data_IF_001507076753
#
_entry.id   IF_001507076753
#
_cell.length_a   1.000
_cell.length_b   1.000
_cell.length_c   1.000
_cell.angle_alpha   90.00
_cell.angle_beta   90.00
_cell.angle_gamma   90.00
#
_symmetry.space_group_name_H-M   'P 1'
#
loop_
_entity.id
_entity.type
_entity.pdbx_description
1 polymer ?
#
# COMPACT_ATOMS: atom_id res chain seq x y z
N UNK A 1 -2.26 22.07 -10.94
CA UNK A 1 -1.63 20.62 -11.50
C UNK A 1 -1.52 21.02 -12.63
N UNK A 2 -0.19 20.44 -12.72
CA UNK A 2 1.21 20.67 -13.68
C UNK A 2 1.04 19.21 -14.43
N UNK A 3 0.82 19.03 -15.45
CA UNK A 3 1.02 17.95 -16.28
C UNK A 3 1.99 17.80 -16.61
N UNK A 4 3.19 16.80 -16.64
CA UNK A 4 4.64 16.20 -16.79
C UNK A 4 3.85 15.25 -18.04
N UNK A 5 4.73 15.71 -19.58
CA UNK A 5 4.64 14.70 -20.47
C UNK A 5 6.23 14.33 -20.81
N UNK A 6 6.24 12.95 -21.56
CA UNK A 6 7.14 12.73 -21.72
C UNK A 6 6.96 11.57 -23.00
N UNK A 7 8.16 12.12 -23.70
CA UNK A 7 8.15 11.00 -25.46
C UNK A 7 8.28 9.51 -24.86
N UNK A 8 8.47 9.01 -23.72
CA UNK A 8 9.26 7.91 -23.22
C UNK A 8 8.01 6.77 -22.82
N UNK A 9 7.76 5.43 -24.11
CA UNK A 9 6.89 4.82 -24.24
C UNK A 9 7.40 3.55 -23.15
N UNK A 10 6.33 3.04 -22.53
CA UNK A 10 6.26 1.96 -21.63
C UNK A 10 6.30 1.26 -22.49
N UNK A 11 7.39 -0.19 -22.36
CA UNK A 11 7.51 -1.27 -23.60
C UNK A 11 7.31 -2.84 -22.77
N UNK A 12 6.71 -2.62 -21.45
CA UNK A 12 6.09 -3.81 -20.39
C UNK A 12 4.72 -3.30 -19.91
N UNK A 13 3.83 -4.50 -20.34
CA UNK A 13 2.50 -4.61 -19.76
C UNK A 13 2.55 -5.20 -18.49
N UNK A 14 1.75 -4.47 -17.46
CA UNK A 14 1.37 -4.47 -16.21
C UNK A 14 -0.49 -4.14 -16.01
N UNK A 15 -0.73 -4.65 -14.98
CA UNK A 15 -1.80 -4.13 -14.38
C UNK A 15 -1.92 -3.24 -13.17
N UNK A 16 -2.60 -2.47 -13.24
CA UNK A 16 -3.36 -2.04 -11.83
C UNK A 16 -3.59 -2.79 -10.80
N UNK A 17 -3.58 -2.07 -9.28
CA UNK A 17 -3.82 -3.01 -8.35
C UNK A 17 -5.55 -3.67 -8.49
N UNK A 18 -6.39 -2.64 -8.94
CA UNK A 18 -7.59 -2.87 -8.65
C UNK A 18 -8.11 -3.13 -10.48
N UNK A 19 -7.48 -3.22 -11.33
CA UNK A 19 -7.03 -4.47 -12.13
C UNK A 19 -7.14 -6.19 -11.73
N UNK A 20 -6.33 -5.97 -11.26
CA UNK A 20 -5.77 -7.12 -10.94
C UNK A 20 -6.62 -7.79 -9.57
N UNK A 21 -7.25 -7.23 -8.96
CA UNK A 21 -8.41 -7.41 -7.98
C UNK A 21 -9.39 -7.56 -8.60
N UNK A 22 -9.90 -7.07 -9.28
CA UNK A 22 -11.16 -7.41 -10.18
C UNK A 22 -11.28 -8.78 -11.00
N UNK A 23 -9.56 -8.83 -11.85
CA UNK A 23 -9.78 -10.38 -12.25
C UNK A 23 -9.37 -11.57 -11.62
N UNK A 24 -9.36 -11.17 -9.91
CA UNK A 24 -8.99 -12.34 -9.01
C UNK A 24 -7.40 -13.01 -9.24
N UNK A 25 -6.83 -12.36 -9.58
CA UNK A 25 -5.11 -12.86 -10.01
C UNK A 25 -3.90 -12.31 -9.37
N UNK A 26 -4.54 -11.34 -8.31
CA UNK A 26 -3.82 -11.02 -6.84
C UNK A 26 -4.31 -11.32 -5.84
N UNK A 27 -3.87 -11.51 -4.43
CA UNK A 27 -4.00 -11.54 -3.51
C UNK A 27 -3.25 -10.79 -2.60
N UNK A 28 -3.92 -10.08 -1.58
CA UNK A 28 -3.42 -9.52 -0.23
C UNK A 28 -3.29 -9.67 0.85
N UNK A 29 -2.43 -10.51 1.83
CA UNK A 29 -2.96 -10.90 2.85
C UNK A 29 -1.59 -10.58 4.27
N UNK A 30 -2.60 -10.41 5.06
CA UNK A 30 -1.54 -10.75 6.47
C UNK A 30 -0.31 -11.42 6.59
N UNK A 31 0.75 -11.31 6.74
CA UNK A 31 1.83 -12.14 6.80
C UNK A 31 2.08 -13.62 7.36
N UNK A 32 1.66 -13.49 8.89
CA UNK A 32 0.79 -14.55 9.50
C UNK A 32 -0.37 -14.19 10.00
N UNK A 33 -0.87 -15.42 11.47
CA UNK A 33 -2.00 -15.46 11.82
C UNK A 33 -2.38 -14.13 12.75
N UNK A 34 -1.44 -13.75 13.59
CA UNK A 34 -1.08 -12.87 14.29
C UNK A 34 -1.40 -11.69 13.68
N UNK A 35 -0.88 -11.13 12.72
CA UNK A 35 -0.92 -10.33 11.73
C UNK A 35 0.81 -9.46 12.13
N UNK A 36 0.82 -8.43 10.93
CA UNK A 36 2.23 -7.88 11.27
C UNK A 36 1.43 -5.89 10.76
N UNK A 37 2.18 -5.61 11.64
CA UNK A 37 1.41 -3.61 11.48
C UNK A 37 2.39 -3.48 10.36
N UNK A 38 3.76 -3.34 10.05
CA UNK A 38 4.12 -2.90 8.97
C UNK A 38 4.11 -3.54 7.20
N UNK A 39 3.43 -4.54 7.46
CA UNK A 39 4.17 -5.63 6.59
C UNK A 39 3.03 -6.49 6.30
N UNK A 40 2.42 -6.30 4.54
CA UNK A 40 1.64 -7.62 3.70
C UNK A 40 2.30 -8.33 3.30
N UNK A 41 1.76 -9.70 2.88
CA UNK A 41 2.08 -10.45 1.64
C UNK A 41 1.59 -10.48 0.51
N UNK A 42 1.55 -10.12 -0.36
CA UNK A 42 1.29 -10.13 -2.33
C UNK A 42 1.40 -11.27 -2.86
N UNK A 43 0.23 -11.84 -3.41
CA UNK A 43 0.65 -13.31 -3.76
C UNK A 43 0.07 -12.64 -5.69
N UNK A 44 1.17 -12.56 -6.27
CA UNK A 44 0.36 -12.07 -7.86
C UNK A 44 0.56 -13.50 -8.65
N UNK A 45 -0.60 -14.04 -8.94
CA UNK A 45 -0.98 -15.49 -9.76
C UNK A 45 -0.72 -15.01 -11.38
N UNK A 46 -0.78 -13.59 -11.45
CA UNK A 46 -0.94 -13.22 -13.26
C UNK A 46 0.36 -13.47 -13.66
N UNK A 47 0.49 -14.02 -14.91
CA UNK A 47 1.59 -13.84 -16.16
C UNK A 47 2.09 -12.17 -16.65
N UNK A 48 1.16 -11.32 -16.03
CA UNK A 48 1.58 -9.85 -16.00
C UNK A 48 2.32 -9.26 -14.72
N UNK A 49 3.09 -8.06 -14.71
CA UNK A 49 3.61 -7.25 -13.61
C UNK A 49 2.15 -6.41 -12.98
N UNK A 50 2.06 -6.18 -11.50
CA UNK A 50 1.42 -5.16 -10.67
C UNK A 50 1.63 -4.13 -10.01
N UNK A 51 1.21 -3.30 -10.65
CA UNK A 51 1.44 -1.68 -10.08
C UNK A 51 0.79 -1.33 -9.38
N UNK A 52 1.43 -0.91 -7.45
CA UNK A 52 0.61 -0.77 -6.60
C UNK A 52 1.01 0.42 -6.31
N UNK A 53 0.59 2.03 -5.90
CA UNK A 53 1.04 2.67 -6.15
C UNK A 53 0.94 3.63 -4.59
N UNK A 54 2.21 4.32 -4.14
CA UNK A 54 2.26 5.08 -2.80
C UNK A 54 1.19 5.61 -2.68
N UNK A 55 0.20 5.41 -1.67
CA UNK A 55 -0.92 5.80 -0.98
C UNK A 55 -2.31 5.01 -1.48
N UNK A 56 -1.71 4.22 -2.02
CA UNK A 56 -3.16 3.42 -1.63
C UNK A 56 -3.77 2.73 -0.42
N UNK A 57 -4.94 2.88 -0.45
CA UNK A 57 -5.69 1.90 0.75
C UNK A 57 -5.75 0.72 0.34
N UNK A 58 -5.64 -0.05 1.29
CA UNK A 58 -5.93 -1.49 1.34
C UNK A 58 -7.21 -1.90 2.28
N UNK A 59 -7.99 -2.27 1.84
CA UNK A 59 -9.49 -1.97 2.97
C UNK A 59 -9.44 -4.06 3.32
N UNK A 60 -10.13 -4.06 4.63
CA UNK A 60 -10.23 -5.26 5.07
C UNK A 60 -9.40 -5.91 6.20
N UNK A 61 -9.03 -7.44 6.11
CA UNK A 61 -8.27 -8.24 7.39
C UNK A 61 -8.73 -7.48 8.72
N UNK A 62 -7.30 -7.51 9.20
CA UNK A 62 -7.03 -7.24 10.63
C UNK A 62 -7.77 -5.69 10.34
N UNK A 63 -6.68 -4.56 9.53
CA UNK A 63 -7.06 -3.27 9.68
C UNK A 63 -6.08 -2.87 8.67
N UNK A 64 -7.51 -1.66 7.79
CA UNK A 64 -6.93 -1.00 6.88
C UNK A 64 -5.60 -0.30 6.92
N UNK A 65 -4.94 -0.35 5.86
CA UNK A 65 -3.38 -0.42 5.30
C UNK A 65 -3.41 0.81 4.81
N UNK A 66 -2.34 1.62 4.37
CA UNK A 66 -1.81 2.62 3.25
C UNK A 66 -0.42 1.86 2.88
N UNK A 67 -0.42 1.90 1.89
CA UNK A 67 0.72 1.73 0.57
C UNK A 67 1.98 2.64 1.04
N UNK A 68 3.16 2.06 1.38
CA UNK A 68 4.09 3.21 1.76
C UNK A 68 4.89 3.40 0.80
N UNK A 69 5.41 3.05 -0.42
CA UNK A 69 5.75 3.41 -1.57
C UNK A 69 5.59 2.40 -3.03
N UNK A 70 5.44 2.84 -3.81
CA UNK A 70 5.17 2.29 -5.21
C UNK A 70 6.04 1.42 -5.63
N UNK A 71 5.23 -0.07 -5.58
CA UNK A 71 5.75 -1.45 -6.12
C UNK A 71 5.61 -1.74 -7.25
N UNK A 72 6.32 -2.20 -8.07
CA UNK A 72 6.16 -3.13 -9.05
C UNK A 72 5.98 -4.67 -8.34
N UNK A 73 4.97 -5.59 -8.71
CA UNK A 73 4.82 -6.97 -8.20
C UNK A 73 5.74 -7.72 -9.68
N UNK A 74 6.19 -8.57 -10.01
CA UNK A 74 6.74 -9.22 -10.82
C UNK A 74 5.18 -10.72 -10.45
N UNK A 75 5.46 -10.60 -12.19
CA UNK A 75 4.61 -11.59 -12.61
C UNK A 75 4.71 -12.94 -11.92
N UNK A 76 3.82 -14.30 -11.30
CA UNK A 76 4.07 -15.60 -10.87
C UNK A 76 4.76 -15.23 -9.73
N UNK A 77 4.70 -14.07 -9.02
CA UNK A 77 5.54 -14.21 -7.42
C UNK A 77 4.53 -13.79 -6.26
N UNK A 78 5.26 -14.08 -5.33
CA UNK A 78 4.34 -13.21 -3.75
C UNK A 78 5.90 -13.05 -3.26
N UNK A 79 5.14 -11.51 -2.93
CA UNK A 79 6.36 -10.59 -1.92
C UNK A 79 5.91 -10.23 -0.57
N UNK A 80 6.81 -9.35 0.31
CA UNK A 80 6.33 -8.43 1.34
C UNK A 80 6.51 -7.46 1.04
N UNK A 81 5.16 -6.29 1.40
CA UNK A 81 5.13 -5.10 0.99
C UNK A 81 5.52 -4.16 2.35
N UNK A 82 5.76 -3.01 2.53
CA UNK A 82 5.89 -2.11 3.27
C UNK A 82 4.64 -1.51 3.53
N UNK A 83 3.64 -1.32 4.25
CA UNK A 83 2.81 -0.77 4.77
C UNK A 83 2.65 -0.09 6.21
N UNK A 84 1.39 0.80 6.22
CA UNK A 84 1.44 2.10 7.73
C UNK A 84 -0.17 1.61 7.82
N UNK A 85 -0.46 1.53 9.32
CA UNK A 85 -2.18 1.56 9.71
C UNK A 85 -2.81 2.88 9.29
N UNK A 86 -3.84 3.00 9.23
CA UNK A 86 -4.87 4.08 8.97
C UNK A 86 -5.72 3.95 9.96
N UNK A 87 -6.25 2.41 10.54
CA UNK A 87 -7.42 2.55 11.03
C UNK A 87 -6.56 2.11 12.23
N UNK A 88 -6.72 3.22 13.62
CA UNK A 88 -6.53 3.19 15.08
C UNK A 88 -7.26 1.93 15.51
N UNK A 89 -7.22 1.40 16.96
CA UNK A 89 -7.34 0.71 17.50
C UNK A 89 -8.65 -0.92 16.65
N UNK A 90 -8.50 -1.02 15.69
CA UNK A 90 -9.57 -2.58 15.64
C UNK A 90 -8.11 -2.90 15.35
N UNK A 91 -8.31 -4.65 15.70
CA UNK A 91 -7.59 -5.48 15.45
C UNK A 91 -8.12 -7.02 15.39
N UNK A 92 -9.17 -6.47 14.35
CA UNK A 92 -10.39 -8.04 13.98
C UNK A 92 -10.29 -8.15 12.73
N UNK A 93 -10.91 -9.70 12.32
CA UNK A 93 -10.60 -9.83 11.09
C UNK A 93 -12.18 -9.18 10.82
N UNK A 94 -12.24 -8.63 9.39
CA UNK A 94 -13.44 -8.01 8.39
C UNK A 94 -13.85 -8.82 7.24
N UNK A 95 -12.60 -9.46 6.82
CA UNK A 95 -12.11 -10.28 5.60
C UNK A 95 -11.02 -11.33 5.89
N UNK A 96 -11.17 -11.85 4.98
CA UNK A 96 -9.79 -13.06 4.75
C UNK A 96 -8.93 -11.97 4.00
N UNK A 97 -8.58 -11.31 3.00
CA UNK A 97 -7.65 -11.11 2.29
C UNK A 97 -7.92 -9.22 2.17
N UNK A 98 -7.19 -8.53 1.66
CA UNK A 98 -7.64 -7.38 1.71
C UNK A 98 -8.76 -6.88 0.12
N UNK A 99 -9.11 -5.32 0.02
CA UNK A 99 -9.37 -5.19 -1.13
C UNK A 99 -9.06 -3.52 -1.49
N UNK A 100 -9.62 -3.43 -2.32
CA UNK A 100 -9.31 -1.35 -2.48
C UNK A 100 -10.69 -1.09 -2.59
N UNK A 101 -11.29 0.31 -2.54
CA UNK A 101 -12.18 0.91 -2.56
C UNK A 101 -12.05 2.43 -3.31
N UNK A 102 -11.17 2.39 -3.92
CA UNK A 102 -10.47 3.43 -5.07
C UNK A 102 -9.99 4.49 -4.10
N UNK A 103 -9.60 4.35 -3.33
CA UNK A 103 -9.54 5.57 -2.28
C UNK A 103 -7.65 5.41 -2.19
N UNK A 104 -7.80 6.63 -2.32
CA UNK A 104 -6.01 7.62 -2.20
C UNK A 104 -5.68 8.22 -0.99
N UNK A 105 -4.96 8.04 -0.23
CA UNK A 105 -4.08 8.72 1.05
C UNK A 105 -4.13 10.27 0.36
N UNK A 106 -4.89 11.25 1.06
CA UNK A 106 -4.59 12.50 0.81
C UNK A 106 -3.68 13.60 0.55
N UNK A 107 -3.58 13.87 -0.21
CA UNK A 107 -2.02 14.82 -0.59
C UNK A 107 -1.03 15.28 0.60
N UNK A 108 -1.73 16.07 1.81
CA UNK A 108 -0.78 16.37 2.89
C UNK A 108 -0.05 15.30 3.86
N UNK A 109 -1.06 13.92 3.97
CA UNK A 109 -0.64 12.84 4.52
C UNK A 109 -0.08 11.82 3.81
N UNK A 110 -0.10 11.62 2.35
CA UNK A 110 1.01 11.02 1.48
C UNK A 110 2.12 12.06 1.67
N UNK A 111 1.92 13.19 1.42
CA UNK A 111 3.04 14.13 1.77
C UNK A 111 4.51 14.07 3.10
N UNK A 112 3.56 13.76 4.20
CA UNK A 112 4.22 13.42 5.35
C UNK A 112 5.04 12.27 5.31
N UNK A 113 3.79 11.22 4.77
CA UNK A 113 4.05 10.05 4.91
C UNK A 113 5.68 9.18 4.18
N UNK A 114 5.51 9.91 2.74
CA UNK A 114 6.62 10.06 2.03
C UNK A 114 7.87 10.43 2.53
N UNK A 115 7.57 11.69 3.34
CA UNK A 115 9.05 12.34 4.53
C UNK A 115 9.76 11.14 5.23
N UNK A 116 8.80 10.65 6.27
CA UNK A 116 8.47 9.71 7.30
C UNK A 116 9.32 8.82 6.45
N UNK A 117 9.26 8.01 5.60
CA UNK A 117 9.63 6.55 4.50
C UNK A 117 11.28 6.97 4.55
N UNK A 118 10.75 8.43 3.74
CA UNK A 118 12.34 8.71 2.97
C UNK A 118 13.24 8.93 4.14
N UNK A 119 13.29 9.27 5.28
CA UNK A 119 13.71 9.47 6.58
C UNK A 119 14.78 7.91 7.18
N UNK A 120 13.62 6.98 7.16
CA UNK A 120 13.67 5.62 7.55
C UNK A 120 14.59 4.86 6.39
N UNK A 121 14.67 5.37 5.11
CA UNK A 121 15.12 4.56 4.66
C UNK A 121 16.34 4.56 4.49
N UNK A 122 16.96 5.98 4.85
CA UNK A 122 18.10 6.57 4.96
C UNK A 122 19.00 5.90 6.05
N UNK A 123 18.29 6.06 7.26
CA UNK A 123 18.77 5.60 8.36
C UNK A 123 19.00 4.07 8.82
N UNK A 124 17.43 3.12 8.80
CA UNK A 124 17.59 2.00 8.76
C UNK A 124 17.77 1.40 7.38
N UNK A 125 17.28 1.82 6.38
CA UNK A 125 17.21 0.69 4.72
C UNK A 125 15.39 0.30 4.87
N UNK A 126 15.10 0.35 5.98
CA UNK A 126 13.74 0.06 5.91
C UNK A 126 12.27 1.15 5.42
N UNK A 127 11.62 1.03 4.42
CA UNK A 127 10.50 1.64 4.01
C UNK A 127 8.80 1.44 5.21
N UNK A 128 9.15 2.59 6.22
CA UNK A 128 8.67 2.50 7.55
C UNK A 128 8.24 3.84 7.69
N UNK A 129 6.94 4.38 8.02
CA UNK A 129 6.40 5.67 8.54
C UNK A 129 6.70 5.72 10.37
N UNK A 130 6.56 6.92 10.73
CA UNK A 130 6.04 6.96 11.90
C UNK A 130 4.29 6.91 12.13
N UNK A 131 4.55 5.94 12.95
CA UNK A 131 3.10 5.62 13.04
C UNK A 131 2.05 6.28 13.80
N UNK A 132 2.96 6.83 15.27
CA UNK A 132 2.15 7.66 15.69
C UNK A 132 2.13 9.01 15.43
N UNK A 133 2.40 9.53 14.80
CA UNK A 133 2.39 11.17 13.30
C UNK A 133 1.37 10.71 12.83
N UNK A 134 1.13 9.76 12.02
CA UNK A 134 0.47 9.61 11.17
C UNK A 134 -1.22 9.48 12.03
N UNK A 135 -1.23 8.42 12.89
CA UNK A 135 -2.45 8.53 13.70
C UNK A 135 -3.18 9.79 13.98
N UNK A 136 -1.59 11.06 14.51
CA UNK A 136 -1.98 11.80 15.25
C UNK A 136 -2.58 13.19 13.88
N UNK A 137 -2.43 13.04 12.39
CA UNK A 137 -2.87 13.85 11.79
C UNK A 137 -3.42 13.30 11.11
N UNK A 138 -4.52 12.17 11.11
CA UNK A 138 -5.92 11.50 10.71
C UNK A 138 -6.51 12.05 11.47
N UNK A 139 -6.38 11.87 12.63
CA UNK A 139 -7.16 12.40 13.80
C UNK A 139 -7.66 13.83 13.84
N UNK A 140 -6.63 14.73 13.96
CA UNK A 140 -7.19 15.66 13.10
C UNK A 140 -7.68 16.58 12.37
N UNK A 141 -7.26 15.60 11.24
CA UNK A 141 -8.54 15.93 10.22
C UNK A 141 -9.67 15.34 10.36
N UNK A 142 -9.96 14.40 11.24
CA UNK A 142 -11.26 13.89 10.88
C UNK A 142 -12.43 14.51 12.01
N UNK A 143 -12.02 15.85 12.52
CA UNK A 143 -12.56 16.52 13.74
C UNK A 143 -13.18 18.08 12.56
#
# INVERSE_FOLDING_TARGET
MYPLLSNYRITFNYFTLDEALDKKTIEILEVAKEGSVPELRVVNKSSKMVLILDGEELVGAKQNRIVNTTILVPADSTIIIPVSCVEQGRWSYNSPSFSTEDRMMSSNLRAMKSQHVNCSVREEGKFQTDQGALWNEISEKAQ
#
